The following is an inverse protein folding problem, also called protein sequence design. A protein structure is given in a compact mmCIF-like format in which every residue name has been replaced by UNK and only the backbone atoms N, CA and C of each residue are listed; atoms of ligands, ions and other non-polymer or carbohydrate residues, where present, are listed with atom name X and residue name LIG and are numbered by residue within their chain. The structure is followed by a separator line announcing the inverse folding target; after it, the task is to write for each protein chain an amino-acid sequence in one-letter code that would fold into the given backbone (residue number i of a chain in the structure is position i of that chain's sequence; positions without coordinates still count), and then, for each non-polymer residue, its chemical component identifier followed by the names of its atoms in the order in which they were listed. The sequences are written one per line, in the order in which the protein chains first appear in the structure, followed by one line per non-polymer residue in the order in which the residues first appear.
data_IF_160839209830
#
_entry.id   IF_160839209830
#
_cell.length_a   1.000
_cell.length_b   1.000
_cell.length_c   1.000
_cell.angle_alpha   90.00
_cell.angle_beta   90.00
_cell.angle_gamma   90.00
#
_symmetry.space_group_name_H-M   'P 1'
#
loop_
_entity.id
_entity.type
_entity.pdbx_description
1 polymer ?
#
# COMPACT_ATOMS: atom_id res chain seq x y z
N UNK A 1 11.12 -12.41 -8.20
CA UNK A 1 11.33 -11.08 -7.73
C UNK A 1 9.68 -10.54 -7.81
N UNK A 2 8.88 -9.65 -6.97
CA UNK A 2 7.85 -9.55 -7.77
C UNK A 2 7.54 -7.95 -8.29
N UNK A 3 6.72 -8.48 -9.58
CA UNK A 3 6.58 -6.78 -10.35
C UNK A 3 5.92 -5.71 -9.38
N UNK A 4 5.07 -5.94 -8.24
CA UNK A 4 4.29 -5.08 -7.54
C UNK A 4 4.09 -5.09 -6.21
N UNK A 5 4.64 -4.65 -5.34
CA UNK A 5 4.18 -4.45 -3.75
C UNK A 5 2.69 -5.39 -3.61
N UNK A 6 2.62 -6.21 -2.85
CA UNK A 6 1.60 -7.38 -3.14
C UNK A 6 0.59 -6.60 -1.43
N UNK A 7 0.43 -5.26 -1.09
CA UNK A 7 0.34 -4.23 0.25
C UNK A 7 -0.12 -3.64 -0.54
N UNK A 8 0.14 -2.41 -1.30
CA UNK A 8 -0.52 -1.49 -2.16
C UNK A 8 -0.01 -1.55 -3.50
N UNK A 9 0.45 -2.36 -4.09
CA UNK A 9 0.26 -2.41 -5.69
C UNK A 9 1.60 -1.40 -6.76
N UNK A 10 2.65 -0.73 -5.77
CA UNK A 10 3.94 -0.36 -5.92
C UNK A 10 4.49 -0.76 -6.74
N UNK A 11 4.86 -0.35 -8.09
CA UNK A 11 5.71 -1.18 -9.01
C UNK A 11 6.84 -0.73 -8.40
N UNK A 12 7.46 -2.48 -7.96
CA UNK A 12 8.99 -2.32 -7.65
C UNK A 12 10.04 -2.59 -8.39
N UNK A 13 9.23 -3.28 -9.56
CA UNK A 13 10.86 -2.87 -10.74
C UNK A 13 11.00 -1.59 -11.45
N UNK A 14 10.03 -0.95 -11.77
CA UNK A 14 9.80 0.29 -12.52
C UNK A 14 10.19 1.31 -11.30
N UNK A 15 10.17 1.19 -10.11
CA UNK A 15 10.22 2.45 -8.84
C UNK A 15 11.54 1.32 -8.18
N UNK A 16 12.52 1.41 -8.27
CA UNK A 16 13.73 0.67 -7.40
C UNK A 16 13.95 1.04 -6.35
N UNK A 17 13.50 2.29 -5.84
CA UNK A 17 13.29 2.99 -4.76
C UNK A 17 12.75 2.64 -3.87
N UNK A 18 11.57 2.18 -4.39
CA UNK A 18 10.46 1.75 -3.26
C UNK A 18 10.68 0.29 -2.73
N UNK A 19 11.73 -0.48 -3.40
CA UNK A 19 12.21 -1.30 -2.74
C UNK A 19 12.90 -1.50 -0.97
N UNK A 20 12.75 -2.06 -0.44
CA UNK A 20 12.26 -2.56 1.67
C UNK A 20 13.31 -3.57 1.46
N UNK A 21 13.48 -4.29 2.08
CA UNK A 21 14.23 -5.74 2.90
C UNK A 21 13.32 -6.60 2.61
N UNK A 22 11.50 -6.71 2.17
CA UNK A 22 10.95 -7.62 1.49
C UNK A 22 10.99 -7.64 -0.04
N UNK A 23 11.13 -9.21 -0.24
CA UNK A 23 10.68 -9.24 -1.52
C UNK A 23 9.35 -9.16 -2.11
N UNK A 24 8.18 -8.78 -1.01
CA UNK A 24 6.84 -8.69 -1.52
C UNK A 24 5.64 -7.43 -1.09
N UNK A 25 7.01 -6.85 -0.13
CA UNK A 25 6.40 -5.46 0.40
C UNK A 25 7.41 -4.35 -0.11
N UNK A 26 6.73 -3.19 -0.48
CA UNK A 26 7.40 -1.79 -0.94
C UNK A 26 7.88 -1.38 0.98
N UNK A 27 9.33 -0.51 1.26
CA UNK A 27 9.65 -0.08 2.36
C UNK A 27 8.08 0.77 2.79
N UNK A 28 7.18 1.23 2.59
CA UNK A 28 6.59 1.90 2.96
C UNK A 28 5.75 1.07 3.76
N UNK A 29 5.18 -0.61 2.84
CA UNK A 29 4.29 -1.31 3.72
C UNK A 29 4.75 -2.14 5.14
N UNK A 30 6.65 -2.33 4.68
CA UNK A 30 7.18 -3.34 5.60
C UNK A 30 7.81 -2.15 6.34
N UNK A 31 8.32 -2.66 7.38
CA UNK A 31 9.36 -2.18 8.62
C UNK A 31 11.00 -2.89 7.54
N UNK A 32 12.06 -2.52 8.66
CA UNK A 32 13.31 -2.70 8.39
C UNK A 32 13.46 -3.90 8.05
N UNK A 33 12.80 -5.00 9.09
CA UNK A 33 13.39 -6.39 8.45
C UNK A 33 11.96 -7.00 7.54
N UNK A 34 11.50 -6.42 7.18
CA UNK A 34 10.29 -6.70 5.55
C UNK A 34 9.14 -7.34 6.28
N UNK A 35 8.91 -7.19 7.41
CA UNK A 35 7.80 -7.35 8.16
C UNK A 35 6.13 -6.20 7.73
N UNK A 36 5.09 -7.27 7.27
CA UNK A 36 4.33 -6.20 7.15
C UNK A 36 3.71 -5.75 8.40
N UNK A 37 3.49 -3.82 7.89
CA UNK A 37 2.61 -3.21 8.55
C UNK A 37 1.34 -3.84 8.99
N UNK A 38 0.72 -3.26 10.24
CA UNK A 38 -0.78 -3.63 10.37
C UNK A 38 -1.49 -3.17 9.23
N UNK A 39 -2.75 -3.49 9.01
CA UNK A 39 -4.04 -3.49 8.06
C UNK A 39 -3.90 -1.93 8.32
N UNK A 40 -4.65 -1.45 9.32
CA UNK A 40 -4.60 -0.12 9.54
C UNK A 40 -3.84 1.04 9.17
N UNK A 41 -2.08 0.81 9.78
CA UNK A 41 -1.18 1.52 9.05
C UNK A 41 -1.10 1.74 7.63
N UNK A 42 -0.92 0.55 7.13
CA UNK A 42 -0.81 0.06 5.53
C UNK A 42 -2.42 1.13 4.82
N UNK A 43 -3.60 0.99 5.16
CA UNK A 43 -5.09 1.84 5.08
C UNK A 43 -4.52 3.21 5.16
N UNK A 44 -3.97 3.83 6.04
CA UNK A 44 -3.80 5.20 6.56
C UNK A 44 -2.78 5.95 5.21
N UNK A 45 -1.69 4.95 4.94
CA UNK A 45 -0.55 5.85 3.84
C UNK A 45 -1.50 5.36 2.65
N UNK A 46 -2.02 4.50 2.18
CA UNK A 46 -3.13 4.19 0.68
C UNK A 46 -3.75 5.44 1.17
N UNK A 47 -4.58 6.15 1.92
CA UNK A 47 -5.42 7.23 1.73
C UNK A 47 -4.70 8.49 2.07
N UNK A 48 -3.58 9.04 2.59
CA UNK A 48 -2.33 9.64 2.45
C UNK A 48 -1.99 10.00 0.62
N UNK A 49 -1.77 8.40 0.00
CA UNK A 49 -1.31 8.24 -1.61
C UNK A 49 -2.81 8.80 -2.72
N UNK A 50 -3.78 8.48 -1.96
CA UNK A 50 -4.76 8.68 -2.74
C UNK A 50 -5.40 10.47 -2.95
N UNK A 51 -4.92 11.17 -1.42
CA UNK A 51 -5.36 12.40 -1.80
C UNK A 51 -4.25 13.19 -2.23
N UNK A 52 -3.36 12.25 -2.80
CA UNK A 52 -1.99 13.35 -3.48
C UNK A 52 -2.94 13.52 -4.84
N UNK A 53 -3.51 13.04 -5.61
CA UNK A 53 -3.95 12.46 -6.75
C UNK A 53 -5.02 12.68 -6.94
N UNK A 54 -6.17 12.43 -6.40
CA UNK A 54 -7.53 13.40 -6.06
C UNK A 54 -8.07 14.70 -5.29
N UNK A 55 -7.74 15.75 -5.98
CA UNK A 55 -8.23 17.02 -5.10
C UNK A 55 -9.30 17.02 -4.46
N UNK A 56 -9.91 17.38 -3.65
CA UNK A 56 -11.03 17.43 -3.48
C UNK A 56 -12.10 16.02 -2.56
N UNK A 57 -11.08 15.02 -2.23
CA UNK A 57 -11.94 14.34 -0.88
C UNK A 57 -11.17 14.86 0.49
N UNK A 58 -12.11 14.15 0.94
CA UNK A 58 -11.71 14.59 2.54
C UNK A 58 -11.13 13.38 2.59
N UNK A 59 -10.65 13.44 4.24
CA UNK A 59 -9.96 12.51 5.03
C UNK A 59 -10.79 10.59 5.01
N UNK A 60 -12.17 11.16 5.52
CA UNK A 60 -13.37 10.15 5.46
C UNK A 60 -13.22 9.55 3.99
N UNK A 61 -13.45 9.91 3.32
CA UNK A 61 -13.51 9.53 1.68
C UNK A 61 -12.08 8.89 1.18
N UNK A 62 -11.32 9.36 1.46
CA UNK A 62 -9.58 8.76 1.17
C UNK A 62 -9.58 7.73 2.44
N UNK A 63 -9.67 7.03 3.45
CA UNK A 63 -10.15 5.92 4.47
C UNK A 63 -11.20 5.07 3.87
N UNK A 64 -12.25 5.41 3.52
CA UNK A 64 -13.25 4.70 2.85
C UNK A 64 -12.80 3.62 1.66
N UNK A 65 -12.15 4.78 0.85
CA UNK A 65 -11.71 4.38 -0.51
C UNK A 65 -10.35 3.48 -0.47
N UNK A 66 -9.66 3.30 0.58
CA UNK A 66 -8.37 2.78 0.21
C UNK A 66 -8.99 1.42 1.19
N UNK A 67 -9.96 1.34 2.36
CA UNK A 67 -10.50 0.31 2.76
C UNK A 67 -10.68 -0.64 1.52
N UNK A 68 -11.50 0.26 0.60
CA UNK A 68 -11.95 -0.31 -0.42
C UNK A 68 -11.21 -0.77 -1.63
N UNK A 69 -9.86 -0.24 -2.08
CA UNK A 69 -8.92 -0.51 -2.37
C UNK A 69 -8.31 -1.94 -2.14
N UNK A 70 -8.23 -1.99 -1.20
CA UNK A 70 -7.47 -3.00 -0.07
C UNK A 70 -8.21 -4.32 -0.54
N UNK A 71 -9.66 -4.43 -0.27
CA UNK A 71 -10.55 -5.46 -0.61
C UNK A 71 -9.72 -6.23 -2.27
N UNK A 72 -8.93 -5.92 -2.72
CA UNK A 72 -8.51 -6.19 -4.26
C UNK A 72 -6.89 -6.73 -4.48
N UNK A 73 -6.62 -6.50 -2.99
CA UNK A 73 -4.63 -6.50 -2.96
C UNK A 73 -4.40 -7.79 -2.44
N UNK A 74 -3.38 -8.32 -3.15
CA UNK A 74 -3.30 -9.74 -2.57
C UNK A 74 -2.89 -9.93 -0.80
N UNK A 75 -2.42 -9.02 0.12
CA UNK A 75 -2.41 -9.00 1.02
C UNK A 75 -3.13 -9.15 1.85
N UNK A 76 -4.39 -8.34 1.42
CA UNK A 76 -5.70 -7.92 2.25
C UNK A 76 -7.08 -8.70 1.89
N UNK A 77 -6.56 -9.49 0.52
CA UNK A 77 -7.92 -10.05 0.26
C UNK A 77 -8.53 -11.22 0.78
N UNK A 78 -9.42 -11.18 0.84
CA UNK A 78 -10.61 -12.47 1.78
C UNK A 78 -10.13 -13.35 0.71
N UNK A 79 -10.29 -14.81 1.41
CA UNK A 79 -10.11 -16.01 0.34
C UNK A 79 -11.62 -16.61 0.42
#
# INVERSE_FOLDING_TARGET
MNEHCHSCAAPLILMPEFKGASDRYCKFCADASGTLHPKDAVQKEISVWLKRWQPGITEKQALERAAHYMKAIPAWAEK
#
